data_IF_425580296299
#
_entry.id   IF_425580296299
#
_cell.length_a   1.000
_cell.length_b   1.000
_cell.length_c   1.000
_cell.angle_alpha   90.00
_cell.angle_beta   90.00
_cell.angle_gamma   90.00
#
_symmetry.space_group_name_H-M   'P 1'
#
loop_
_entity.id
_entity.type
_entity.pdbx_description
1 polymer ?
#
# COMPACT_ATOMS: atom_id res chain seq x y z
N UNK A 1 -9.55 -16.28 -14.45
CA UNK A 1 -8.72 -14.76 -15.24
C UNK A 1 -8.62 -14.40 -13.73
N UNK A 2 -6.81 -13.70 -13.88
CA UNK A 2 -6.52 -12.91 -13.09
C UNK A 2 -6.90 -11.73 -12.68
N UNK A 3 -7.55 -11.59 -11.29
CA UNK A 3 -8.37 -10.48 -10.47
C UNK A 3 -7.59 -9.12 -10.74
N UNK A 4 -7.80 -8.09 -11.68
CA UNK A 4 -7.52 -7.16 -11.68
C UNK A 4 -7.41 -6.34 -10.74
N UNK A 5 -8.26 -6.11 -9.95
CA UNK A 5 -7.98 -5.76 -8.31
C UNK A 5 -6.97 -5.61 -7.43
N UNK A 6 -7.17 -7.47 -7.24
CA UNK A 6 -5.79 -8.22 -6.74
C UNK A 6 -4.09 -7.94 -7.13
N UNK A 7 -4.09 -7.27 -8.47
CA UNK A 7 -3.37 -6.81 -9.77
C UNK A 7 -2.78 -5.38 -8.97
N UNK A 8 -3.73 -5.01 -9.07
CA UNK A 8 -3.84 -3.43 -8.44
C UNK A 8 -3.31 -3.16 -6.94
N UNK A 9 -3.66 -4.10 -6.48
CA UNK A 9 -3.69 -3.66 -4.64
C UNK A 9 -2.21 -4.57 -4.37
N UNK A 10 -1.43 -5.00 -5.44
CA UNK A 10 -0.12 -6.03 -5.25
C UNK A 10 0.65 -4.51 -5.53
N UNK A 11 0.14 -3.27 -6.61
CA UNK A 11 1.25 -2.39 -6.88
C UNK A 11 1.20 -1.24 -6.27
N UNK A 12 0.07 -1.44 -5.49
CA UNK A 12 -0.08 -0.04 -4.54
C UNK A 12 0.46 -0.16 -2.88
N UNK A 13 0.75 -1.39 -2.82
CA UNK A 13 1.58 -2.27 -1.58
C UNK A 13 3.20 -2.15 -2.06
N UNK A 14 3.50 -2.87 -3.10
CA UNK A 14 5.01 -2.62 -3.78
C UNK A 14 5.44 -1.13 -3.69
N UNK A 15 4.59 0.00 -3.94
CA UNK A 15 4.62 1.37 -3.52
C UNK A 15 4.54 1.81 -2.27
N UNK A 16 4.20 1.39 -1.60
CA UNK A 16 3.92 1.67 -0.12
C UNK A 16 5.44 0.98 0.25
N UNK A 17 6.14 -0.06 -0.02
CA UNK A 17 7.46 -0.58 0.24
C UNK A 17 8.33 0.05 0.18
N UNK A 18 8.34 0.73 -1.50
CA UNK A 18 9.82 1.60 -1.96
C UNK A 18 9.19 3.22 -1.13
N UNK A 19 8.30 3.79 -1.24
CA UNK A 19 8.31 5.12 -0.11
C UNK A 19 8.91 4.62 1.09
N UNK A 20 8.76 3.64 2.07
CA UNK A 20 8.82 3.72 3.68
C UNK A 20 10.42 2.89 3.05
N UNK A 21 10.89 2.32 2.06
CA UNK A 21 12.25 2.47 2.36
C UNK A 21 13.41 3.15 2.09
N UNK A 22 12.67 4.00 0.87
CA UNK A 22 13.30 5.79 0.28
C UNK A 22 13.40 6.36 1.58
N UNK A 23 12.34 6.43 2.40
CA UNK A 23 11.92 7.67 3.64
C UNK A 23 13.04 6.68 4.83
N UNK A 24 13.09 5.56 5.32
CA UNK A 24 14.37 5.19 5.86
C UNK A 24 15.80 5.29 5.07
N UNK A 25 16.53 5.31 3.99
CA UNK A 25 17.55 5.47 3.15
C UNK A 25 17.61 6.89 3.55
N UNK A 26 17.10 7.72 2.95
CA UNK A 26 16.99 8.91 3.53
C UNK A 26 17.04 9.28 5.09
N UNK A 27 16.35 8.58 6.04
CA UNK A 27 16.77 8.98 7.70
C UNK A 27 17.72 8.77 7.82
N UNK A 28 18.43 7.51 7.38
CA UNK A 28 20.21 7.40 8.09
C UNK A 28 21.02 8.01 7.34
N UNK A 29 21.37 8.44 5.69
CA UNK A 29 21.92 9.55 5.66
C UNK A 29 22.18 10.73 5.87
N UNK A 30 21.19 11.37 6.87
CA UNK A 30 21.15 12.26 6.99
C UNK A 30 21.61 12.89 8.37
N UNK A 31 22.30 11.76 9.18
CA UNK A 31 22.36 12.28 10.90
C UNK A 31 22.88 12.75 11.78
N UNK A 32 22.64 14.56 10.87
CA UNK A 32 23.04 15.58 11.98
C UNK A 32 22.09 16.79 12.38
N UNK A 33 20.93 16.08 12.22
CA UNK A 33 19.45 17.42 12.58
C UNK A 33 18.85 16.30 13.43
N UNK A 34 18.61 16.23 14.67
CA UNK A 34 17.54 15.11 15.32
C UNK A 34 16.23 15.14 15.63
N UNK A 35 15.93 16.59 15.86
CA UNK A 35 14.20 16.93 16.43
C UNK A 35 13.53 17.10 15.52
N UNK A 36 13.53 18.09 14.54
CA UNK A 36 13.25 18.24 13.57
C UNK A 36 12.58 17.31 12.78
N UNK A 37 13.65 16.65 11.99
CA UNK A 37 13.51 15.81 10.97
C UNK A 37 12.86 13.93 11.52
N UNK A 38 12.66 14.27 13.23
CA UNK A 38 11.71 13.13 13.56
C UNK A 38 10.51 13.31 13.37
N UNK A 39 10.06 14.34 13.49
CA UNK A 39 8.84 14.94 13.23
C UNK A 39 8.44 14.85 11.68
N UNK A 40 9.12 15.68 10.81
CA UNK A 40 8.84 14.94 9.30
C UNK A 40 8.96 14.00 8.70
N UNK A 41 9.82 13.06 9.62
CA UNK A 41 9.78 11.66 9.26
C UNK A 41 8.55 11.08 9.60
N UNK A 42 8.15 11.35 10.59
CA UNK A 42 6.58 10.30 11.26
C UNK A 42 5.54 10.90 9.99
N UNK A 43 5.49 12.47 9.85
CA UNK A 43 4.39 13.35 9.07
C UNK A 43 4.60 12.24 7.72
N UNK A 44 5.77 12.07 6.77
CA UNK A 44 6.20 11.43 5.84
C UNK A 44 5.09 9.72 5.89
N UNK A 45 5.63 9.44 6.96
CA UNK A 45 4.93 8.17 7.26
C UNK A 45 3.45 8.29 7.44
N UNK A 46 3.57 9.06 7.81
CA UNK A 46 1.74 9.07 7.89
C UNK A 46 1.29 8.89 6.76
N UNK A 47 1.59 10.35 5.80
CA UNK A 47 1.53 10.48 4.18
C UNK A 47 1.23 9.10 3.38
N UNK A 48 2.34 8.33 3.44
CA UNK A 48 2.48 7.56 2.47
C UNK A 48 1.47 6.04 3.05
N UNK A 49 1.39 5.87 4.45
CA UNK A 49 0.30 5.26 5.24
C UNK A 49 -1.12 5.61 5.03
N UNK A 50 -1.65 6.76 4.72
CA UNK A 50 -2.39 7.60 4.36
C UNK A 50 -3.18 6.78 3.12
N UNK A 51 -2.03 7.41 2.31
CA UNK A 51 -2.26 7.19 0.53
C UNK A 51 -2.44 5.40 -0.12
N UNK A 52 -1.65 4.64 1.16
CA UNK A 52 -2.03 3.77 0.82
C UNK A 52 -3.04 3.26 1.12
N UNK A 53 -3.88 3.58 2.29
CA UNK A 53 -4.82 3.48 2.63
C UNK A 53 -6.27 4.07 1.78
N UNK A 54 -6.20 4.72 1.42
CA UNK A 54 -6.84 5.31 0.29
C UNK A 54 -6.93 4.33 -1.10
N UNK A 55 -5.64 4.28 -1.50
CA UNK A 55 -5.82 2.81 -2.96
C UNK A 55 -6.41 1.54 -2.45
N UNK A 56 -5.86 1.09 -1.28
CA UNK A 56 -6.84 -0.06 -1.35
C UNK A 56 -8.31 0.18 -1.19
N UNK A 57 -8.75 1.05 -0.15
CA UNK A 57 -10.07 1.75 -0.29
C UNK A 57 -10.44 1.09 -1.24
N UNK A 58 -10.29 2.39 -2.34
CA UNK A 58 -10.28 2.44 -3.62
C UNK A 58 -10.79 1.46 -4.69
N UNK A 59 -9.51 0.47 -4.27
CA UNK A 59 -9.75 -0.96 -5.57
C UNK A 59 -11.02 -1.75 -4.38
N UNK A 60 -11.11 -1.50 -3.09
CA UNK A 60 -11.72 -2.89 -2.95
C UNK A 60 -13.41 -2.06 -3.31
N UNK A 61 -13.45 -0.73 -3.62
CA UNK A 61 -15.23 -0.22 -3.66
C UNK A 61 -14.92 -0.99 -5.31
N UNK A 62 -14.27 -0.65 -6.18
CA UNK A 62 -14.14 -1.40 -7.51
C UNK A 62 -14.42 -2.82 -7.37
N UNK A 63 -13.65 -3.45 -6.64
CA UNK A 63 -13.78 -5.09 -6.77
C UNK A 63 -15.23 -5.57 -6.66
N UNK A 64 -16.20 -4.22 -5.52
CA UNK A 64 -17.69 -4.53 -4.83
C UNK A 64 -18.42 -4.28 -6.42
N UNK A 65 -18.07 -2.97 -6.81
CA UNK A 65 -18.60 -2.67 -7.72
C UNK A 65 -19.49 -3.83 -9.23
N UNK A 66 -18.11 -4.58 -9.29
CA UNK A 66 -17.74 -5.61 -10.62
C UNK A 66 -18.47 -7.04 -9.83
N UNK A 67 -19.07 -6.85 -8.67
CA UNK A 67 -20.04 -7.92 -8.29
C UNK A 67 -19.69 -8.89 -8.84
N UNK A 68 -20.16 -10.35 -9.49
CA UNK A 68 -19.62 -11.86 -9.43
C UNK A 68 -18.55 -12.26 -9.33
N UNK A 69 -17.66 -11.08 -10.57
CA UNK A 69 -16.32 -11.61 -11.21
C UNK A 69 -15.28 -11.15 -10.39
N UNK A 70 -15.78 -10.37 -9.18
CA UNK A 70 -14.62 -9.69 -8.16
C UNK A 70 -15.18 -10.28 -6.53
N UNK A 71 -16.15 -10.37 -6.17
CA UNK A 71 -16.95 -10.97 -5.00
C UNK A 71 -16.01 -11.36 -3.87
N UNK A 72 -15.05 -12.51 -4.26
CA UNK A 72 -14.19 -12.66 -3.48
C UNK A 72 -13.12 -12.52 -3.26
N UNK A 73 -12.46 -11.25 -4.53
CA UNK A 73 -11.15 -10.17 -4.54
C UNK A 73 -12.00 -9.18 -3.12
N UNK A 74 -13.32 -8.94 -3.44
CA UNK A 74 -13.73 -7.47 -2.55
C UNK A 74 -13.37 -8.49 -1.38
N UNK A 75 -13.86 -9.60 -1.34
CA UNK A 75 -13.77 -9.67 0.47
C UNK A 75 -12.71 -10.01 1.68
N UNK A 76 -11.43 -10.33 0.31
CA UNK A 76 -10.15 -10.24 0.89
C UNK A 76 -9.52 -9.28 0.80
N UNK A 77 -9.34 -7.96 0.40
CA UNK A 77 -9.42 -6.41 0.27
C UNK A 77 -10.10 -6.15 1.33
N UNK A 78 -11.10 -6.37 1.45
CA UNK A 78 -11.67 -5.46 2.49
C UNK A 78 -10.92 -5.90 4.28
N UNK A 79 -11.20 -6.89 3.85
CA UNK A 79 -10.72 -7.47 5.82
C UNK A 79 -9.29 -7.16 5.48
N UNK A 80 -8.18 -7.26 4.43
CA UNK A 80 -6.83 -6.44 4.45
C UNK A 80 -6.47 -4.91 4.53
N UNK A 81 -7.45 -4.15 4.18
CA UNK A 81 -7.50 -3.04 4.10
C UNK A 81 -8.15 -2.65 5.66
N UNK A 82 -9.01 -3.48 6.33
CA UNK A 82 -9.47 -3.14 7.34
C UNK A 82 -8.14 -3.54 8.92
N UNK A 83 -7.58 -4.71 8.50
CA UNK A 83 -6.54 -4.76 9.20
C UNK A 83 -5.50 -3.88 9.16
N UNK A 84 -5.74 -3.39 8.13
CA UNK A 84 -4.15 -2.32 7.60
C UNK A 84 -4.37 -0.93 8.76
N UNK A 85 -6.08 -0.63 8.21
CA UNK A 85 -6.59 0.38 9.09
C UNK A 85 -6.66 0.39 10.60
N UNK A 86 -6.90 -0.93 11.06
CA UNK A 86 -7.23 -0.83 12.54
C UNK A 86 -5.58 -1.31 13.04
N UNK A 87 -4.71 -2.05 12.47
CA UNK A 87 -3.84 -2.48 13.32
C UNK A 87 -2.25 -1.90 12.56
N UNK A 88 -2.64 -1.50 11.64
CA UNK A 88 -1.18 -0.60 10.81
C UNK A 88 -0.68 -2.10 10.75
N UNK A 89 -0.89 -2.79 10.49
CA UNK A 89 -0.18 -4.03 9.46
C UNK A 89 -0.42 -3.93 8.05
N UNK A 90 0.77 -3.75 7.66
CA UNK A 90 0.71 -3.90 6.07
C UNK A 90 0.09 -5.02 5.49
N UNK A 91 -0.95 -5.55 4.98
CA UNK A 91 -1.12 -6.78 3.78
C UNK A 91 0.13 -7.10 3.33
N UNK A 92 0.39 -8.93 3.50
CA UNK A 92 0.72 -9.44 2.45
C UNK A 92 0.38 -8.72 0.91
N UNK A 93 1.17 -9.14 -0.02
CA UNK A 93 0.98 -9.27 -1.03
C UNK A 93 0.30 -10.71 -1.28
N UNK A 94 -0.90 -10.30 -2.36
CA UNK A 94 -2.23 -11.15 -2.48
C UNK A 94 -1.68 -12.14 -3.61
N UNK A 95 -1.53 -13.33 -3.63
CA UNK A 95 -0.45 -14.32 -4.54
C UNK A 95 -1.42 -14.05 -5.89
N UNK A 96 -1.21 -13.04 -6.75
CA UNK A 96 -1.51 -12.87 -8.41
C UNK A 96 -0.80 -11.86 -8.74
N UNK A 97 1.06 -11.61 -8.54
CA UNK A 97 1.81 -10.85 -9.36
C UNK A 97 1.54 -10.67 -11.03
N UNK A 98 1.75 -9.20 -10.67
CA UNK A 98 1.91 -7.95 -12.07
C UNK A 98 3.42 -8.33 -12.35
N UNK A 99 3.74 -8.72 -13.49
CA UNK A 99 5.48 -8.01 -14.04
C UNK A 99 4.74 -6.31 -13.83
N UNK A 100 5.63 -5.71 -12.91
CA UNK A 100 5.37 -4.13 -13.24
C UNK A 100 6.56 -3.99 -14.13
N UNK A 101 5.68 -2.68 -15.02
CA UNK A 101 6.83 -2.47 -16.72
C UNK A 101 8.62 -1.44 -15.87
N UNK A 102 9.22 -2.17 -16.20
CA UNK A 102 10.67 -2.19 -16.49
C UNK A 102 10.56 -0.43 -17.13
N UNK A 103 11.10 0.35 -15.96
CA UNK A 103 11.42 2.20 -16.49
C UNK A 103 12.16 1.89 -17.88
N UNK A 104 12.15 2.42 -18.93
CA UNK A 104 13.14 2.31 -20.04
C UNK A 104 14.10 3.01 -19.59
#
# INVERSE_FOLDING_TARGET
MKSPCLQIANAILRTHMTDMGELTRRAIEKNGVFSLKANLHAREKKTITSNTLAGLSMITAIAWQLRENELATFHQLNSATQKFREFGVLPLPFDEEVPTCQGN
#
